data_IF_271367957820
#
_entry.id   IF_271367957820
#
_cell.length_a   1.000
_cell.length_b   1.000
_cell.length_c   1.000
_cell.angle_alpha   90.00
_cell.angle_beta   90.00
_cell.angle_gamma   90.00
#
_symmetry.space_group_name_H-M   'P 1'
#
loop_
_entity.id
_entity.type
_entity.pdbx_description
1 polymer ?
#
# COMPACT_ATOMS: atom_id res chain seq x y z
N UNK A 1 50.97 31.61 9.76
CA UNK A 1 50.02 30.37 10.62
C UNK A 1 48.50 30.01 8.64
N UNK A 2 48.77 29.50 8.32
CA UNK A 2 47.51 29.13 7.49
C UNK A 2 46.69 28.20 8.02
N UNK A 3 45.38 29.27 8.42
CA UNK A 3 44.50 28.27 8.90
C UNK A 3 43.81 27.12 7.60
N UNK A 4 43.67 25.98 7.61
CA UNK A 4 43.00 25.23 6.82
C UNK A 4 41.77 25.46 6.85
N UNK A 5 40.64 26.45 5.95
CA UNK A 5 39.58 26.08 5.92
C UNK A 5 39.07 24.84 5.18
N UNK A 6 38.25 24.44 6.65
CA UNK A 6 37.30 23.08 7.18
C UNK A 6 36.44 23.15 6.25
N UNK A 7 36.57 22.59 4.88
CA UNK A 7 35.64 22.26 4.11
C UNK A 7 34.53 21.58 4.77
N UNK A 8 33.13 22.02 5.11
CA UNK A 8 31.78 21.50 5.18
C UNK A 8 31.62 20.88 4.24
N UNK A 9 31.50 19.20 4.75
CA UNK A 9 31.49 17.89 3.91
C UNK A 9 29.57 18.07 3.49
N UNK A 10 29.55 17.99 2.20
CA UNK A 10 27.63 17.65 2.05
C UNK A 10 27.28 16.10 2.73
N UNK A 11 26.47 16.66 3.73
CA UNK A 11 26.07 15.67 4.58
C UNK A 11 24.96 14.63 3.56
N UNK A 12 25.32 13.07 3.79
CA UNK A 12 24.59 11.82 3.30
C UNK A 12 23.05 11.78 3.76
N UNK A 13 22.40 12.45 3.22
CA UNK A 13 20.49 12.24 3.86
C UNK A 13 20.06 10.68 4.22
N UNK A 14 20.54 9.63 3.36
CA UNK A 14 20.28 8.58 3.61
C UNK A 14 21.35 7.58 4.01
N UNK A 15 22.15 7.66 4.61
CA UNK A 15 23.54 7.33 5.16
C UNK A 15 23.09 6.35 6.42
N UNK A 16 24.21 5.25 6.46
CA UNK A 16 23.50 4.41 7.92
C UNK A 16 23.87 4.94 8.95
N UNK A 17 23.09 4.16 10.03
CA UNK A 17 23.31 4.48 11.59
C UNK A 17 24.69 4.85 11.81
N UNK A 18 25.41 3.61 11.35
CA UNK A 18 26.86 3.63 11.78
C UNK A 18 27.65 4.77 10.89
N UNK A 19 27.53 5.51 9.74
CA UNK A 19 28.10 6.27 9.16
C UNK A 19 27.87 7.58 9.83
N UNK A 20 26.65 7.78 10.11
CA UNK A 20 25.65 9.21 10.59
C UNK A 20 26.27 8.86 12.39
N UNK A 21 26.24 8.17 12.98
CA UNK A 21 27.04 7.90 14.08
C UNK A 21 28.01 8.55 14.10
N UNK A 22 29.48 7.80 13.32
CA UNK A 22 30.44 8.68 12.92
C UNK A 22 30.36 9.95 12.75
N UNK A 23 29.84 10.76 12.10
CA UNK A 23 29.77 11.86 11.20
C UNK A 23 30.72 11.88 10.00
N UNK A 24 30.88 10.61 9.38
CA UNK A 24 31.41 10.58 8.29
C UNK A 24 30.32 9.88 7.10
N UNK A 25 30.70 10.08 5.61
CA UNK A 25 29.72 10.20 4.46
C UNK A 25 29.61 8.78 3.86
N UNK A 26 27.82 8.44 4.19
CA UNK A 26 28.32 7.05 3.42
C UNK A 26 28.06 6.89 1.97
N UNK A 27 28.72 5.81 1.95
CA UNK A 27 28.30 5.63 -0.17
C UNK A 27 26.80 5.22 -0.47
N UNK A 28 26.20 5.01 0.76
CA UNK A 28 24.94 4.63 0.42
C UNK A 28 24.53 2.89 -0.44
N UNK A 29 25.19 2.58 -0.32
CA UNK A 29 25.35 1.05 -0.88
C UNK A 29 24.54 -0.02 -0.23
N UNK A 30 23.59 -0.54 -0.90
CA UNK A 30 23.58 -1.98 0.25
C UNK A 30 23.75 -3.61 -0.23
N UNK A 31 23.76 -4.40 0.80
CA UNK A 31 23.34 -4.59 2.09
C UNK A 31 24.15 -3.57 3.19
N UNK A 32 25.25 -3.62 2.89
CA UNK A 32 26.43 -3.18 3.84
C UNK A 32 27.08 -1.59 2.63
N UNK A 33 27.04 -0.59 3.36
CA UNK A 33 28.13 0.34 2.94
C UNK A 33 29.60 0.37 2.67
N UNK A 34 30.19 0.49 1.47
CA UNK A 34 32.17 0.34 1.67
C UNK A 34 32.66 0.87 2.83
N UNK A 35 31.94 1.55 3.80
CA UNK A 35 32.80 2.04 5.11
C UNK A 35 32.77 1.53 6.31
N UNK A 36 31.19 0.81 5.89
CA UNK A 36 30.69 -0.58 6.89
C UNK A 36 31.61 -2.03 6.58
N UNK A 37 32.08 -2.48 5.37
CA UNK A 37 32.49 -3.77 4.91
C UNK A 37 33.84 -3.31 5.40
N UNK A 38 34.67 -2.50 5.18
CA UNK A 38 36.18 -2.03 5.21
C UNK A 38 36.62 -2.07 6.84
N UNK A 39 35.65 -1.90 7.48
CA UNK A 39 35.37 -1.79 9.35
C UNK A 39 35.15 -3.31 10.22
N UNK A 40 34.28 -4.18 9.34
CA UNK A 40 33.73 -4.94 9.74
C UNK A 40 32.51 -4.78 10.88
N UNK A 41 31.88 -4.14 10.43
CA UNK A 41 31.24 -3.42 11.69
C UNK A 41 29.52 -3.87 10.99
N UNK A 42 28.65 -4.34 11.57
CA UNK A 42 27.45 -4.37 10.95
C UNK A 42 26.88 -3.24 10.63
N UNK A 43 25.97 -3.18 9.18
CA UNK A 43 25.84 -2.07 8.56
C UNK A 43 23.92 -2.09 8.77
N UNK A 44 23.96 -1.06 9.54
CA UNK A 44 22.66 -0.98 9.39
C UNK A 44 21.99 0.28 9.15
N UNK A 45 20.73 0.56 8.58
CA UNK A 45 20.65 1.77 7.83
C UNK A 45 19.29 1.86 8.68
N UNK A 46 18.67 3.17 9.43
CA UNK A 46 17.91 3.62 10.13
C UNK A 46 16.29 2.54 9.45
N UNK A 47 15.42 2.01 9.88
CA UNK A 47 14.31 1.80 9.17
C UNK A 47 13.52 2.97 9.01
N UNK A 48 13.65 3.48 7.98
CA UNK A 48 13.12 4.62 7.55
C UNK A 48 12.16 4.07 6.85
N UNK A 49 11.04 3.74 7.19
CA UNK A 49 9.93 2.59 7.59
C UNK A 49 9.56 2.37 5.10
N UNK A 50 8.83 0.96 5.33
CA UNK A 50 8.71 0.64 4.13
C UNK A 50 8.29 1.69 3.04
N UNK A 51 8.42 2.78 2.88
CA UNK A 51 7.26 3.91 2.49
C UNK A 51 7.89 5.18 1.94
N UNK A 52 9.32 5.21 0.86
CA UNK A 52 9.97 5.72 0.38
C UNK A 52 9.02 6.66 -0.60
N UNK A 53 8.12 5.96 -1.23
CA UNK A 53 7.76 7.25 -1.96
C UNK A 53 6.71 8.23 -1.80
N UNK A 54 6.82 8.73 -0.53
CA UNK A 54 6.56 10.06 -0.20
C UNK A 54 7.27 11.72 -0.02
N UNK A 55 8.36 11.17 -0.32
CA UNK A 55 9.20 12.50 -0.20
C UNK A 55 9.54 13.05 -1.64
N UNK A 56 9.11 12.80 -2.91
CA UNK A 56 8.96 13.24 -4.29
C UNK A 56 7.67 13.92 -4.81
N UNK A 57 7.46 15.01 -3.85
CA UNK A 57 7.16 15.83 -5.11
C UNK A 57 7.35 16.05 -6.07
N UNK A 58 6.50 15.88 -7.06
CA UNK A 58 6.98 16.32 -8.61
C UNK A 58 6.98 17.82 -8.86
N UNK A 59 8.05 18.27 -8.46
CA UNK A 59 8.37 19.80 -8.76
C UNK A 59 8.25 19.46 -10.38
N UNK A 60 7.70 19.49 -11.31
CA UNK A 60 8.12 19.94 -12.78
C UNK A 60 8.56 21.48 -13.00
N UNK A 61 9.80 21.06 -12.75
CA UNK A 61 10.68 22.32 -13.30
C UNK A 61 10.91 22.61 -14.79
N UNK A 62 9.69 23.18 -15.21
CA UNK A 62 9.96 23.99 -16.10
C UNK A 62 11.08 24.85 -16.42
N UNK A 63 12.44 24.12 -16.94
CA UNK A 63 13.08 24.95 -17.08
C UNK A 63 13.20 25.99 -18.51
N UNK A 64 12.84 27.44 -18.21
CA UNK A 64 12.51 28.01 -19.16
C UNK A 64 14.38 28.50 -19.81
N UNK A 65 14.22 27.83 -21.09
CA UNK A 65 15.36 28.07 -22.09
C UNK A 65 15.54 29.36 -22.45
N UNK A 66 16.25 30.49 -21.73
CA UNK A 66 16.47 31.54 -22.32
C UNK A 66 17.71 31.36 -23.16
N UNK A 67 16.94 31.46 -24.47
CA UNK A 67 18.30 31.42 -25.26
C UNK A 67 19.02 32.89 -26.04
N UNK A 68 20.41 32.93 -25.36
CA UNK A 68 20.97 34.42 -25.31
C UNK A 68 22.15 33.97 -26.77
N UNK A 69 21.48 35.34 -27.44
CA UNK A 69 22.43 35.64 -28.77
C UNK A 69 23.57 35.98 -28.83
N UNK A 70 24.26 35.58 -30.03
CA UNK A 70 25.64 36.21 -30.19
C UNK A 70 26.11 35.85 -31.59
N UNK A 71 27.04 36.80 -32.22
CA UNK A 71 26.38 36.89 -33.74
C UNK A 71 27.78 36.66 -34.37
N UNK A 72 27.85 36.48 -35.70
CA UNK A 72 28.57 36.90 -37.00
C UNK A 72 29.60 35.82 -37.19
N UNK A 73 30.01 35.67 -38.37
CA UNK A 73 29.99 35.64 -39.57
C UNK A 73 30.40 34.12 -40.65
N UNK A 74 30.58 34.62 -41.75
CA UNK A 74 29.60 34.04 -43.04
C UNK A 74 30.52 33.37 -43.95
N UNK A 75 29.40 32.54 -44.48
CA UNK A 75 29.39 31.90 -46.44
C UNK A 75 31.00 31.28 -46.88
N UNK A 76 30.35 29.98 -47.81
CA UNK A 76 29.99 29.98 -49.11
C UNK A 76 29.90 28.38 -49.43
N UNK A 77 28.97 28.26 -49.79
CA UNK A 77 28.19 27.84 -51.55
C UNK A 77 29.20 26.67 -52.50
N UNK A 78 27.67 25.87 -52.09
CA UNK A 78 28.09 25.10 -53.73
C UNK A 78 26.76 24.50 -53.84
N UNK A 79 25.96 24.52 -55.27
CA UNK A 79 24.75 23.78 -55.92
C UNK A 79 25.05 22.65 -56.15
N UNK A 80 23.75 21.84 -56.70
CA UNK A 80 23.47 20.25 -57.12
C UNK A 80 23.30 21.08 -58.69
N UNK A 81 23.30 19.97 -59.93
CA UNK A 81 22.18 18.98 -59.89
C UNK A 81 22.21 17.77 -60.76
N UNK A 82 21.44 16.82 -60.76
CA UNK A 82 20.37 15.69 -61.42
C UNK A 82 20.83 15.90 -62.97
N UNK A 83 21.07 14.60 -64.11
CA UNK A 83 19.28 13.56 -63.77
C UNK A 83 19.24 12.94 -64.27
N UNK A 84 18.12 11.95 -64.04
CA UNK A 84 17.02 11.13 -65.05
C UNK A 84 17.87 9.37 -66.24
N UNK A 85 16.92 8.42 -65.42
CA UNK A 85 15.71 7.83 -66.56
C UNK A 85 16.39 6.80 -67.28
N UNK A 86 16.33 5.37 -67.42
CA UNK A 86 14.90 4.03 -67.31
C UNK A 86 15.44 3.02 -67.55
N UNK A 87 14.33 2.03 -67.92
CA UNK A 87 14.49 0.99 -67.43
C UNK A 87 14.46 -0.73 -67.69
N UNK A 88 14.38 -1.50 -66.74
CA UNK A 88 13.71 -2.98 -67.40
C UNK A 88 15.25 -4.49 -67.67
N UNK A 89 14.88 -5.16 -66.95
CA UNK A 89 14.75 -6.34 -67.48
C UNK A 89 14.21 -7.53 -66.64
N UNK A 90 13.50 -8.24 -66.31
CA UNK A 90 13.16 -9.56 -65.53
C UNK A 90 13.62 -10.84 -66.30
N UNK A 91 14.10 -11.13 -64.90
CA UNK A 91 14.00 -12.72 -65.00
C UNK A 91 15.36 -13.36 -63.94
N UNK A 92 14.62 -14.34 -62.94
CA UNK A 92 15.60 -14.80 -62.21
C UNK A 92 15.27 -15.35 -60.79
N UNK A 93 14.11 -15.46 -60.55
CA UNK A 93 14.07 -16.60 -59.13
C UNK A 93 15.09 -16.47 -58.59
N UNK A 94 15.79 -16.60 -57.01
CA UNK A 94 16.63 -17.60 -56.42
C UNK A 94 16.26 -16.80 -54.74
N UNK A 95 16.01 -17.14 -53.74
CA UNK A 95 15.84 -17.12 -52.57
C UNK A 95 16.97 -16.11 -51.83
N UNK A 96 16.19 -14.80 -51.50
CA UNK A 96 17.30 -13.96 -50.47
C UNK A 96 16.63 -14.22 -48.84
N UNK A 97 17.14 -15.15 -48.11
CA UNK A 97 17.07 -14.92 -46.64
C UNK A 97 17.07 -13.82 -46.04
N UNK A 98 15.19 -13.97 -45.44
CA UNK A 98 14.75 -12.45 -44.78
C UNK A 98 15.87 -12.29 -43.78
N UNK A 99 16.19 -10.65 -43.87
CA UNK A 99 16.74 -9.87 -42.75
C UNK A 99 15.64 -10.32 -41.90
N UNK A 100 16.42 -11.01 -40.90
CA UNK A 100 15.53 -10.83 -39.15
C UNK A 100 15.72 -9.30 -38.73
N UNK A 101 14.79 -8.24 -38.33
CA UNK A 101 14.91 -7.32 -37.78
C UNK A 101 15.08 -8.07 -36.41
N UNK A 102 16.12 -7.48 -35.62
CA UNK A 102 16.39 -7.89 -33.97
C UNK A 102 15.03 -7.36 -33.42
N UNK A 103 14.53 -8.20 -32.98
CA UNK A 103 13.41 -8.06 -31.68
C UNK A 103 14.16 -7.22 -30.48
N UNK A 104 13.57 -6.10 -30.33
CA UNK A 104 14.04 -5.90 -28.95
C UNK A 104 14.46 -6.37 -28.07
N UNK A 105 15.80 -6.63 -26.88
CA UNK A 105 16.24 -7.13 -26.14
C UNK A 105 14.93 -7.74 -25.38
N UNK A 106 14.06 -9.09 -25.18
CA UNK A 106 13.41 -9.28 -24.06
C UNK A 106 14.15 -8.70 -22.51
N UNK A 107 12.94 -8.75 -21.50
CA UNK A 107 13.74 -8.17 -20.39
C UNK A 107 14.87 -9.13 -19.98
N UNK A 108 16.22 -9.22 -19.42
CA UNK A 108 16.83 -9.61 -18.94
C UNK A 108 15.89 -10.73 -17.59
N UNK A 109 16.58 -12.17 -17.99
CA UNK A 109 15.72 -13.42 -17.63
C UNK A 109 15.92 -13.15 -15.89
N UNK A 110 14.75 -13.48 -14.77
CA UNK A 110 14.89 -13.43 -13.29
C UNK A 110 15.95 -14.42 -13.40
N UNK A 111 17.04 -14.02 -12.44
CA UNK A 111 18.26 -14.79 -12.05
C UNK A 111 17.60 -15.46 -10.83
N UNK A 112 16.78 -16.51 -11.09
CA UNK A 112 16.56 -17.65 -10.03
C UNK A 112 17.47 -18.06 -9.04
N UNK A 113 17.59 -16.91 -8.09
CA UNK A 113 18.24 -17.58 -6.82
C UNK A 113 17.80 -18.86 -6.21
N UNK A 114 18.37 -19.72 -5.38
CA UNK A 114 18.26 -21.00 -5.46
C UNK A 114 17.11 -20.73 -3.85
N UNK A 115 16.90 -19.71 -3.51
CA UNK A 115 16.73 -18.78 -2.17
C UNK A 115 14.90 -18.72 -2.78
N UNK A 116 14.90 -18.36 -4.37
CA UNK A 116 13.68 -17.96 -4.32
C UNK A 116 12.34 -19.22 -5.11
N UNK A 117 12.75 -20.37 -4.92
CA UNK A 117 12.55 -21.50 -5.41
C UNK A 117 11.29 -21.99 -4.12
N UNK A 118 11.27 -22.24 -2.98
CA UNK A 118 10.68 -22.33 -1.59
C UNK A 118 9.74 -21.63 -1.52
N UNK A 119 9.48 -20.21 -1.60
CA UNK A 119 9.15 -19.07 -1.86
C UNK A 119 7.98 -19.04 -2.44
N UNK A 120 8.22 -19.49 -3.93
CA UNK A 120 7.27 -19.61 -4.67
C UNK A 120 6.76 -20.58 -4.82
N UNK A 121 7.14 -21.96 -4.61
CA UNK A 121 6.40 -23.04 -4.30
C UNK A 121 5.56 -22.81 -3.40
N UNK A 122 5.56 -22.49 -1.94
CA UNK A 122 4.83 -22.13 -0.91
C UNK A 122 3.83 -20.80 -1.47
N UNK A 123 4.36 -19.99 -2.47
CA UNK A 123 3.14 -18.98 -2.79
C UNK A 123 2.09 -20.17 -3.75
N UNK A 124 2.38 -20.66 -4.72
CA UNK A 124 1.44 -21.88 -5.64
C UNK A 124 0.46 -22.77 -4.86
N UNK A 125 1.09 -23.34 -3.81
CA UNK A 125 0.49 -24.30 -2.93
C UNK A 125 -0.17 -23.68 -1.68
N UNK A 126 0.21 -22.67 -0.92
CA UNK A 126 -0.46 -22.05 0.29
C UNK A 126 -1.07 -20.99 -0.02
N UNK A 127 0.23 -20.10 -0.34
CA UNK A 127 -0.37 -18.71 0.05
C UNK A 127 -1.55 -18.43 -0.90
N UNK A 128 -1.39 -18.23 -1.71
CA UNK A 128 -2.41 -18.19 -2.94
C UNK A 128 -3.68 -18.39 -2.34
N UNK A 129 -3.85 -19.38 -1.90
CA UNK A 129 -5.70 -19.49 -1.50
C UNK A 129 -5.83 -19.22 -0.05
N UNK A 130 -4.33 -18.48 0.48
CA UNK A 130 -4.62 -17.71 1.86
C UNK A 130 -5.37 -16.51 1.90
N UNK A 131 -4.63 -15.56 0.90
CA UNK A 131 -5.14 -14.53 0.36
C UNK A 131 -6.30 -13.93 -0.18
N UNK A 132 -6.93 -15.08 -0.81
CA UNK A 132 -8.04 -15.38 -1.82
C UNK A 132 -9.27 -14.55 -1.17
N UNK A 133 -10.28 -13.84 -1.38
CA UNK A 133 -11.26 -13.41 -0.73
C UNK A 133 -12.55 -14.00 -1.05
N UNK A 134 -12.63 -14.79 -2.74
CA UNK A 134 -13.67 -15.44 -3.31
C UNK A 134 -13.29 -16.47 -4.11
N UNK A 135 -13.88 -17.54 -4.24
CA UNK A 135 -13.68 -18.86 -5.63
C UNK A 135 -12.96 -18.16 -6.74
N UNK A 136 -13.86 -16.69 -6.99
CA UNK A 136 -13.64 -16.30 -8.16
C UNK A 136 -11.76 -15.69 -8.64
N UNK A 137 -11.76 -14.81 -7.48
CA UNK A 137 -10.74 -14.10 -7.34
C UNK A 137 -9.32 -15.24 -6.82
N UNK A 138 -9.50 -16.28 -6.19
CA UNK A 138 -8.42 -17.43 -6.33
C UNK A 138 -7.68 -17.94 -7.32
N UNK A 139 -8.61 -18.11 -8.55
CA UNK A 139 -7.73 -18.25 -9.57
C UNK A 139 -6.90 -17.20 -10.17
N UNK A 140 -7.14 -16.34 -9.98
CA UNK A 140 -6.46 -14.97 -10.09
C UNK A 140 -4.59 -14.59 -9.58
N UNK A 141 -5.38 -15.24 -7.77
CA UNK A 141 -4.22 -15.72 -7.14
C UNK A 141 -3.05 -16.86 -7.31
N UNK A 142 -3.99 -17.43 -8.18
CA UNK A 142 -3.35 -18.79 -8.37
C UNK A 142 -2.31 -19.56 -9.60
N UNK A 143 -2.75 -18.45 -10.58
CA UNK A 143 -2.65 -18.94 -11.93
C UNK A 143 -2.21 -17.30 -12.66
N UNK A 144 -2.82 -16.52 -12.71
CA UNK A 144 -2.84 -15.39 -13.14
C UNK A 144 -1.28 -14.42 -13.28
N UNK A 145 -1.14 -14.36 -11.71
CA UNK A 145 -0.14 -13.46 -10.53
C UNK A 145 0.94 -14.12 -10.94
N UNK A 146 1.45 -15.28 -11.01
CA UNK A 146 2.00 -16.23 -10.86
C UNK A 146 3.12 -15.69 -12.14
N UNK A 147 2.26 -16.31 -13.23
CA UNK A 147 2.51 -15.90 -14.82
C UNK A 147 2.96 -14.91 -15.16
N UNK A 148 2.25 -13.90 -14.40
CA UNK A 148 2.51 -12.66 -14.66
C UNK A 148 3.90 -12.20 -14.05
N UNK A 149 4.00 -12.79 -12.93
CA UNK A 149 5.32 -12.34 -11.81
C UNK A 149 6.82 -13.03 -12.71
N UNK A 150 6.20 -14.42 -13.08
CA UNK A 150 7.97 -14.88 -13.84
C UNK A 150 8.15 -13.85 -15.15
N UNK A 151 7.43 -12.47 -15.99
CA UNK A 151 7.73 -11.91 -16.81
C UNK A 151 8.14 -10.70 -16.33
N UNK A 152 7.68 -10.26 -15.15
CA UNK A 152 7.79 -8.99 -14.24
C UNK A 152 8.55 -9.09 -13.14
N UNK A 153 9.57 -8.37 -12.43
CA UNK A 153 10.68 -8.29 -11.86
C UNK A 153 10.24 -7.56 -10.43
N UNK A 154 9.10 -7.23 -10.58
CA UNK A 154 8.51 -6.36 -9.28
C UNK A 154 7.71 -7.35 -8.57
N UNK A 155 6.54 -7.38 -9.78
CA UNK A 155 5.38 -8.75 -9.12
C UNK A 155 6.36 -9.39 -8.37
N UNK A 156 7.23 -10.80 -9.04
CA UNK A 156 7.45 -11.34 -8.63
C UNK A 156 8.27 -11.20 -7.10
N UNK A 157 8.78 -9.78 -6.82
CA UNK A 157 9.34 -9.56 -5.81
C UNK A 157 8.56 -9.21 -4.64
N UNK A 158 7.36 -8.72 -5.18
CA UNK A 158 6.18 -8.89 -4.40
C UNK A 158 5.68 -10.03 -3.55
N UNK A 159 6.00 -10.82 -4.75
CA UNK A 159 4.96 -12.17 -4.43
C UNK A 159 5.57 -12.95 -3.11
N UNK A 160 6.67 -13.21 -3.88
CA UNK A 160 7.93 -13.30 -2.60
C UNK A 160 7.95 -12.99 -1.43
N UNK A 161 8.05 -11.69 -1.60
CA UNK A 161 7.79 -10.81 0.08
C UNK A 161 6.58 -11.48 0.95
N UNK A 162 5.18 -11.51 0.44
CA UNK A 162 4.31 -11.77 0.87
C UNK A 162 4.01 -13.32 1.16
N UNK A 163 4.91 -14.27 0.29
CA UNK A 163 4.94 -16.08 0.94
C UNK A 163 6.08 -15.79 1.79
N UNK A 164 6.94 -15.12 2.05
CA UNK A 164 7.79 -14.96 3.17
C UNK A 164 7.76 -14.74 4.23
N UNK A 165 6.32 -13.88 4.41
CA UNK A 165 5.84 -13.50 5.80
C UNK A 165 4.71 -14.76 5.88
N UNK A 166 4.01 -15.17 4.89
CA UNK A 166 3.31 -16.38 5.26
C UNK A 166 4.11 -16.97 5.79
N UNK A 167 4.96 -17.73 5.66
CA UNK A 167 5.63 -19.16 6.37
C UNK A 167 6.21 -18.27 7.61
N UNK A 168 7.21 -16.96 7.54
CA UNK A 168 7.53 -16.47 8.70
C UNK A 168 6.23 -16.18 10.09
N UNK A 169 5.03 -16.64 9.88
CA UNK A 169 4.27 -16.17 10.34
C UNK A 169 3.65 -17.65 10.47
N UNK A 170 3.45 -18.66 10.05
CA UNK A 170 2.93 -20.05 10.08
C UNK A 170 3.66 -20.58 11.45
N UNK A 171 4.92 -20.23 11.25
CA UNK A 171 6.15 -21.12 12.16
C UNK A 171 6.05 -20.82 13.58
N UNK A 172 5.44 -19.42 14.39
CA UNK A 172 4.68 -19.09 15.20
C UNK A 172 4.24 -20.20 16.59
N UNK A 173 3.85 -20.91 15.61
CA UNK A 173 2.84 -22.37 16.42
C UNK A 173 3.96 -23.02 17.04
N UNK A 174 5.31 -22.95 16.40
CA UNK A 174 5.71 -24.23 16.71
C UNK A 174 7.26 -24.52 17.03
N UNK A 175 7.77 -24.24 18.82
CA UNK A 175 9.05 -24.65 19.20
C UNK A 175 9.82 -22.94 19.22
N UNK A 176 10.40 -22.81 20.73
CA UNK A 176 12.32 -21.62 20.38
C UNK A 176 13.35 -21.62 19.80
N UNK A 177 13.08 -23.40 18.98
CA UNK A 177 14.32 -23.44 18.01
C UNK A 177 14.07 -22.43 16.83
N UNK A 178 13.06 -22.03 16.36
CA UNK A 178 12.81 -21.55 14.93
C UNK A 178 12.59 -20.17 14.89
N UNK A 179 13.32 -19.45 16.18
CA UNK A 179 13.31 -18.07 16.00
C UNK A 179 13.59 -17.66 14.97
N UNK A 180 15.60 -18.40 14.88
CA UNK A 180 16.36 -17.74 13.59
C UNK A 180 15.81 -18.18 12.31
N UNK A 181 14.87 -19.04 12.32
CA UNK A 181 14.60 -19.19 10.59
C UNK A 181 13.59 -18.30 10.49
N UNK A 182 12.34 -18.01 11.79
CA UNK A 182 11.58 -16.79 11.51
C UNK A 182 11.94 -15.70 11.15
N UNK A 183 13.27 -15.06 11.92
CA UNK A 183 13.77 -14.22 11.74
C UNK A 183 14.68 -13.68 10.25
N UNK A 184 15.41 -15.09 9.95
CA UNK A 184 15.68 -14.85 8.41
C UNK A 184 14.45 -14.94 7.38
N UNK A 185 13.51 -15.34 7.65
CA UNK A 185 12.32 -15.33 6.23
C UNK A 185 12.09 -13.63 6.09
N UNK A 186 11.77 -13.20 7.95
CA UNK A 186 11.37 -11.90 7.87
C UNK A 186 12.34 -11.12 7.18
N UNK A 187 13.69 -10.76 6.84
CA UNK A 187 14.34 -10.27 6.28
C UNK A 187 14.35 -10.16 5.08
N UNK A 188 14.48 -11.87 4.45
CA UNK A 188 14.02 -11.98 3.27
C UNK A 188 12.66 -11.20 2.58
N UNK A 189 11.45 -11.34 3.44
CA UNK A 189 10.43 -10.67 3.15
C UNK A 189 10.54 -8.75 2.91
N UNK A 190 11.20 -8.60 3.75
CA UNK A 190 11.40 -7.00 3.85
C UNK A 190 12.52 -6.58 2.57
N UNK A 191 13.50 -7.68 2.43
CA UNK A 191 14.72 -7.25 1.25
C UNK A 191 13.90 -7.66 -0.17
N UNK A 192 12.74 -8.44 -0.44
CA UNK A 192 12.26 -8.52 -1.44
C UNK A 192 10.71 -7.91 -1.92
N UNK A 193 10.28 -7.34 -0.78
CA UNK A 193 9.48 -5.96 -0.69
C UNK A 193 10.18 -4.44 -1.21
N UNK A 194 11.24 -4.00 -0.95
CA UNK A 194 12.16 -3.01 -1.16
C UNK A 194 12.41 -3.20 -2.47
N UNK A 195 13.28 -4.44 -3.10
CA UNK A 195 13.31 -4.73 -4.83
C UNK A 195 11.94 -4.42 -5.40
N UNK A 196 10.93 -4.85 -4.76
CA UNK A 196 9.47 -4.66 -5.31
C UNK A 196 9.66 -3.49 -5.73
N UNK A 197 9.32 -2.65 -4.40
CA UNK A 197 8.78 -0.97 -4.31
C UNK A 197 9.99 -0.22 -5.68
N UNK A 198 11.41 -0.43 -5.35
CA UNK A 198 12.39 0.00 -6.61
C UNK A 198 12.75 -0.27 -7.84
N UNK A 199 12.22 -1.27 -7.83
CA UNK A 199 11.76 -1.80 -9.75
C UNK A 199 10.75 -1.10 -9.84
N UNK A 200 9.82 -1.20 -9.49
CA UNK A 200 8.44 -0.93 -9.63
C UNK A 200 8.93 1.13 -9.93
N UNK A 201 9.47 1.50 -8.91
CA UNK A 201 9.61 3.00 -9.07
C UNK A 201 10.37 3.22 -10.32
N UNK A 202 11.31 2.21 -10.40
CA UNK A 202 12.25 2.81 -12.23
C UNK A 202 11.32 2.63 -13.27
N UNK A 203 10.55 1.28 -12.90
CA UNK A 203 9.48 1.03 -14.10
C UNK A 203 8.11 2.33 -14.31
N UNK A 204 8.37 2.75 -13.12
CA UNK A 204 7.28 4.18 -13.60
C UNK A 204 8.42 5.62 -13.86
N UNK A 205 9.09 5.53 -13.73
CA UNK A 205 9.91 6.34 -14.46
C UNK A 205 10.35 6.50 -15.72
N UNK A 206 10.62 5.55 -16.61
CA UNK A 206 10.77 5.35 -17.94
C UNK A 206 9.78 4.74 -18.79
N UNK A 207 8.66 4.91 -18.07
CA UNK A 207 7.76 4.27 -19.21
C UNK A 207 6.43 5.03 -19.26
N UNK A 208 6.35 5.86 -20.58
CA UNK A 208 4.70 6.38 -20.77
C UNK A 208 3.94 5.51 -21.37
N UNK A 209 2.85 5.17 -20.26
CA UNK A 209 1.49 4.57 -20.13
C UNK A 209 1.06 2.97 -20.93
N UNK A 210 2.03 2.04 -20.80
CA UNK A 210 1.37 0.70 -21.65
C UNK A 210 0.50 -0.24 -20.63
N UNK A 211 -0.57 -0.70 -20.51
CA UNK A 211 -1.22 -1.22 -20.78
C UNK A 211 -0.90 -2.60 -19.57
N UNK A 212 -0.14 -3.39 -19.79
CA UNK A 212 0.49 -4.62 -19.11
C UNK A 212 1.39 -3.58 -17.91
N UNK A 213 1.86 -2.39 -17.70
CA UNK A 213 2.35 -1.54 -16.42
C UNK A 213 1.48 -1.51 -15.74
N UNK A 214 -0.38 -0.98 -15.79
CA UNK A 214 -1.33 -0.72 -14.92
C UNK A 214 -1.37 -2.19 -14.48
N UNK A 215 -1.77 -3.21 -14.83
CA UNK A 215 -2.17 -4.51 -14.07
C UNK A 215 -1.23 -5.20 -13.60
N UNK A 216 -0.17 -4.70 -13.84
CA UNK A 216 1.06 -5.58 -12.87
C UNK A 216 1.55 -4.28 -11.78
N UNK A 217 0.73 -2.95 -11.65
CA UNK A 217 1.36 -1.76 -10.93
C UNK A 217 0.51 -2.48 -9.81
N UNK A 218 -1.23 -2.54 -10.46
CA UNK A 218 -2.29 -2.83 -9.32
C UNK A 218 -2.19 -4.27 -8.48
N UNK A 219 -1.40 -5.36 -9.14
CA UNK A 219 -1.84 -6.53 -9.12
C UNK A 219 -0.36 -6.60 -7.20
N UNK A 220 0.81 -5.69 -7.76
CA UNK A 220 1.93 -5.60 -6.89
C UNK A 220 0.78 -4.72 -5.98
N UNK A 221 0.10 -3.86 -5.81
CA UNK A 221 -0.04 -2.95 -5.02
C UNK A 221 -1.15 -3.74 -3.98
N UNK A 222 -1.99 -4.49 -4.49
CA UNK A 222 -2.75 -5.51 -3.88
C UNK A 222 -1.59 -6.06 -2.90
N UNK A 223 -0.93 -6.96 -3.18
CA UNK A 223 0.30 -7.57 -2.67
C UNK A 223 0.95 -6.69 -1.32
N UNK A 224 1.40 -5.49 -1.80
CA UNK A 224 2.00 -4.80 -0.90
C UNK A 224 0.53 -4.29 0.39
N UNK A 225 -0.65 -4.10 -0.22
CA UNK A 225 -1.31 -3.83 1.23
C UNK A 225 -1.28 -5.07 1.99
N UNK A 226 -1.78 -6.36 1.61
CA UNK A 226 -1.28 -7.22 2.58
C UNK A 226 -0.32 -7.68 3.07
N UNK A 227 1.11 -6.99 2.57
CA UNK A 227 2.28 -7.29 3.04
C UNK A 227 2.05 -5.84 4.22
N UNK A 228 1.60 -4.95 4.13
CA UNK A 228 1.99 -3.08 5.17
C UNK A 228 1.22 -4.36 6.39
N UNK A 229 -0.30 -4.74 6.08
CA UNK A 229 -0.93 -5.80 7.38
C UNK A 229 -0.12 -6.96 8.30
N UNK A 230 0.61 -7.85 7.51
CA UNK A 230 1.51 -9.17 8.10
C UNK A 230 2.27 -8.20 8.33
N UNK A 231 3.09 -7.89 7.98
CA UNK A 231 4.51 -7.51 8.06
C UNK A 231 5.30 -7.13 10.22
N UNK A 232 4.32 -5.54 10.26
CA UNK A 232 4.06 -5.22 11.97
C UNK A 232 3.91 -6.49 12.55
N UNK A 233 2.98 -7.56 12.63
CA UNK A 233 2.49 -8.90 13.09
C UNK A 233 4.06 -9.75 12.91
N UNK A 234 4.43 -9.59 12.18
CA UNK A 234 6.07 -10.82 12.01
C UNK A 234 6.99 -10.52 12.58
N UNK A 235 7.34 -9.19 12.53
CA UNK A 235 8.08 -8.46 13.61
C UNK A 235 7.84 -7.70 14.88
N UNK A 236 7.23 -7.75 15.55
CA UNK A 236 6.74 -7.07 17.08
C UNK A 236 5.90 -8.11 17.36
N UNK A 237 6.76 -8.69 18.97
CA UNK A 237 6.23 -9.26 20.05
C UNK A 237 5.30 -8.72 20.58
N UNK A 238 5.39 -7.10 20.70
CA UNK A 238 4.91 -6.67 21.94
C UNK A 238 3.78 -5.23 20.48
N UNK A 239 3.01 -5.37 19.61
CA UNK A 239 2.42 -4.33 18.89
C UNK A 239 1.77 -3.35 19.28
N UNK A 240 1.20 -3.55 20.68
CA UNK A 240 0.21 -2.40 21.49
C UNK A 240 0.89 -1.15 21.09
N UNK A 241 2.42 -0.83 21.03
CA UNK A 241 2.17 0.52 21.53
C UNK A 241 1.95 1.53 20.11
N UNK A 242 2.41 1.00 19.29
CA UNK A 242 2.33 1.46 17.57
C UNK A 242 1.20 0.98 16.89
N UNK A 243 0.60 0.00 17.36
CA UNK A 243 -0.55 -0.07 16.38
C UNK A 243 -1.64 0.39 15.79
N UNK A 244 -2.00 1.28 16.52
CA UNK A 244 -2.60 2.80 16.02
C UNK A 244 -2.03 3.18 14.96
N UNK A 245 -0.92 3.97 14.83
CA UNK A 245 0.09 4.46 14.12
C UNK A 245 0.19 3.49 12.52
N UNK A 246 0.06 2.27 13.06
CA UNK A 246 0.53 1.16 12.31
C UNK A 246 -0.83 1.13 10.85
N UNK A 247 -1.83 1.02 11.60
CA UNK A 247 -2.74 1.06 10.85
C UNK A 247 -3.45 2.39 10.05
N UNK A 248 -3.06 3.45 10.66
CA UNK A 248 -2.95 4.81 9.83
C UNK A 248 -2.64 5.26 8.55
N UNK A 249 -1.05 4.19 8.97
CA UNK A 249 -0.42 4.34 7.54
C UNK A 249 -0.68 3.41 6.44
N UNK A 250 -1.44 2.47 6.68
CA UNK A 250 -2.04 1.80 5.89
C UNK A 250 -2.91 1.66 5.55
N UNK A 251 -4.25 2.62 6.10
CA UNK A 251 -5.32 3.50 5.44
C UNK A 251 -4.76 4.49 4.44
N UNK A 252 -3.46 5.07 4.63
CA UNK A 252 -3.14 6.47 3.94
C UNK A 252 -2.31 5.32 2.80
N UNK A 253 -1.58 4.27 2.92
CA UNK A 253 -1.30 3.31 1.77
C UNK A 253 -2.99 2.74 1.12
N UNK A 254 -3.67 2.64 1.37
CA UNK A 254 -4.45 2.32 0.72
C UNK A 254 -5.13 3.85 0.16
N UNK A 255 -5.27 4.23 0.82
CA UNK A 255 -5.78 5.36 -0.47
C UNK A 255 -5.40 5.92 -1.13
N UNK A 256 -3.95 5.92 -1.02
CA UNK A 256 -2.69 6.30 -2.48
C UNK A 256 -2.94 5.19 -3.27
N UNK A 257 -3.11 4.10 -3.06
CA UNK A 257 -3.30 2.77 -4.42
C UNK A 257 -4.14 3.34 -4.72
N UNK A 258 -5.11 3.68 -4.32
CA UNK A 258 -6.47 4.12 -5.13
C UNK A 258 -6.65 5.32 -5.73
N UNK A 259 -6.06 6.28 -5.00
CA UNK A 259 -6.24 7.23 -6.22
C UNK A 259 -4.69 7.01 -7.09
N UNK A 260 -4.28 6.58 -7.29
CA UNK A 260 -3.34 5.65 -8.17
C UNK A 260 -4.06 4.98 -9.35
N UNK A 261 -4.73 3.87 -8.99
CA UNK A 261 -5.62 2.81 -9.61
C UNK A 261 -6.65 3.43 -10.40
N UNK A 262 -7.43 4.40 -9.47
CA UNK A 262 -8.85 5.75 -10.10
C UNK A 262 -8.87 5.36 -11.94
N UNK A 263 -7.55 5.93 -12.48
CA UNK A 263 -7.75 6.37 -13.51
C UNK A 263 -7.57 4.48 -14.58
N UNK A 264 -7.24 3.87 -14.01
CA UNK A 264 -6.97 2.38 -14.77
C UNK A 264 -8.05 1.85 -14.35
N UNK A 265 -9.12 1.93 -13.38
CA UNK A 265 -9.84 1.09 -12.99
C UNK A 265 -11.08 0.87 -14.33
N UNK A 266 -11.48 1.39 -15.73
CA UNK A 266 -11.57 1.31 -16.72
C UNK A 266 -10.87 -0.15 -17.84
N UNK A 267 -9.97 0.26 -17.54
CA UNK A 267 -9.34 -0.94 -18.07
C UNK A 267 -8.90 -1.85 -17.33
N UNK A 268 -8.32 -1.70 -16.34
CA UNK A 268 -8.86 -3.05 -15.02
C UNK A 268 -9.73 -3.85 -15.25
N UNK A 269 -11.24 -3.18 -15.18
CA UNK A 269 -12.28 -4.74 -15.25
C UNK A 269 -12.47 -4.74 -15.90
N UNK A 270 -12.19 -4.30 -17.82
CA UNK A 270 -11.96 -5.48 -19.03
C UNK A 270 -10.74 -6.39 -19.34
N UNK A 271 -9.66 -6.44 -18.07
CA UNK A 271 -8.99 -7.05 -18.23
C UNK A 271 -9.10 -8.36 -17.04
N UNK A 272 -8.16 -9.16 -16.81
CA UNK A 272 -8.03 -10.41 -15.98
C UNK A 272 -8.11 -10.46 -14.28
N UNK A 273 -7.94 -8.68 -14.65
CA UNK A 273 -8.01 -8.55 -13.45
C UNK A 273 -8.86 -7.84 -12.80
N UNK A 274 -9.74 -7.93 -13.83
CA UNK A 274 -11.60 -7.06 -13.70
C UNK A 274 -12.15 -7.81 -11.37
N UNK A 275 -12.01 -9.32 -11.52
CA UNK A 275 -12.52 -9.74 -10.48
C UNK A 275 -12.02 -9.03 -9.31
N UNK A 276 -10.33 -8.89 -9.35
CA UNK A 276 -9.75 -8.40 -8.41
C UNK A 276 -10.24 -6.92 -7.81
N UNK A 277 -10.79 -6.39 -8.64
CA UNK A 277 -11.45 -4.84 -8.10
C UNK A 277 -12.76 -5.08 -7.07
N UNK A 278 -13.18 -5.94 -7.59
CA UNK A 278 -14.79 -6.26 -6.35
C UNK A 278 -15.05 -4.77 -5.47
N UNK A 279 -15.91 -4.29 -6.65
CA UNK A 279 -16.24 -2.88 -6.54
C UNK A 279 -17.59 -3.50 -7.07
N UNK A 280 -18.60 -3.97 -5.90
CA UNK A 280 -19.74 -3.80 -6.17
C UNK A 280 -20.37 -2.20 -6.35
N UNK A 281 -20.45 -1.62 -7.32
CA UNK A 281 -20.87 -0.70 -7.66
C UNK A 281 -22.19 -1.15 -7.96
N UNK A 282 -22.92 -1.29 -6.22
CA UNK A 282 -24.62 -0.56 -5.74
C UNK A 282 -24.37 0.99 -6.18
N UNK A 283 -24.70 1.32 -7.38
CA UNK A 283 -24.86 2.40 -7.95
C UNK A 283 -25.80 3.10 -6.56
N UNK A 284 -26.30 2.68 -5.61
CA UNK A 284 -26.96 3.58 -4.26
C UNK A 284 -25.55 3.53 -3.49
N UNK A 285 -24.35 3.75 -3.38
CA UNK A 285 -22.97 4.55 -2.73
C UNK A 285 -23.40 6.16 -2.85
N UNK A 286 -23.52 6.35 -4.12
CA UNK A 286 -24.13 7.90 -4.55
C UNK A 286 -25.36 8.54 -3.87
N UNK A 287 -26.03 7.79 -3.36
CA UNK A 287 -27.42 7.75 -2.78
C UNK A 287 -27.06 7.95 -1.22
N UNK A 288 -26.46 9.09 -0.35
CA UNK A 288 -26.65 8.86 1.04
C UNK A 288 -27.80 8.69 1.47
N UNK A 289 -28.51 8.40 1.63
CA UNK A 289 -29.78 7.79 2.35
C UNK A 289 -29.52 8.10 3.68
N UNK A 290 -30.14 9.43 4.45
CA UNK A 290 -30.09 9.62 5.60
C UNK A 290 -30.74 8.14 6.31
N UNK A 291 -31.03 7.27 6.12
CA UNK A 291 -31.56 5.84 6.83
C UNK A 291 -30.34 4.86 6.68
N UNK A 292 -30.66 4.30 7.92
CA UNK A 292 -29.75 3.15 8.13
C UNK A 292 -30.41 2.29 7.53
N UNK A 293 -29.01 1.17 7.18
CA UNK A 293 -29.49 -0.06 6.33
C UNK A 293 -30.48 -0.72 7.47
N UNK A 294 -31.54 -1.44 6.44
CA UNK A 294 -32.53 -2.03 6.95
C UNK A 294 -31.45 -3.59 7.83
N UNK A 295 -30.93 -3.83 6.71
CA UNK A 295 -30.15 -5.32 7.55
C UNK A 295 -29.56 -5.10 8.63
N UNK A 296 -28.88 -4.00 9.25
CA UNK A 296 -28.29 -3.62 10.86
C UNK A 296 -29.50 -5.06 11.76
N UNK A 297 -27.96 -5.74 12.05
CA UNK A 297 -29.27 -6.52 13.23
C UNK A 297 -29.38 -5.46 14.35
N UNK A 298 -29.86 -5.98 15.89
CA UNK A 298 -30.26 -5.05 16.97
C UNK A 298 -29.02 -4.01 17.32
N UNK A 299 -28.12 -5.22 17.77
CA UNK A 299 -27.02 -4.52 18.31
C UNK A 299 -25.87 -3.66 17.61
N UNK A 300 -25.80 -4.03 16.67
CA UNK A 300 -24.97 -2.97 15.52
C UNK A 300 -25.88 -1.79 15.40
N UNK A 301 -27.42 -1.61 15.17
CA UNK A 301 -28.13 -0.55 15.39
C UNK A 301 -28.01 0.54 16.24
N UNK A 302 -28.02 -0.17 17.42
CA UNK A 302 -27.72 0.34 18.70
C UNK A 302 -26.31 1.03 18.81
N UNK A 303 -25.36 0.33 18.87
CA UNK A 303 -23.87 1.00 18.56
C UNK A 303 -23.86 2.37 17.42
N UNK A 304 -24.25 2.02 15.95
CA UNK A 304 -24.13 3.31 15.23
C UNK A 304 -25.32 4.39 15.80
N UNK A 305 -26.68 4.07 16.53
CA UNK A 305 -27.25 4.99 16.95
C UNK A 305 -26.73 5.78 18.36
N UNK A 306 -25.81 5.23 19.12
CA UNK A 306 -25.09 5.79 20.24
C UNK A 306 -24.14 6.86 19.69
N UNK A 307 -23.22 6.33 18.40
CA UNK A 307 -22.33 6.66 17.93
C UNK A 307 -22.75 8.37 17.58
N UNK A 308 -24.11 8.33 16.58
CA UNK A 308 -24.45 9.63 16.15
C UNK A 308 -24.96 10.55 17.41
N UNK A 309 -25.31 9.47 18.60
CA UNK A 309 -26.17 10.62 19.45
C UNK A 309 -24.96 11.44 20.05
N UNK A 310 -23.59 11.24 20.52
CA UNK A 310 -22.37 11.64 20.86
C UNK A 310 -22.17 13.01 19.88
N UNK A 311 -21.91 12.56 18.45
CA UNK A 311 -21.81 13.24 17.25
C UNK A 311 -22.75 14.36 17.48
N UNK A 312 -24.12 14.54 17.52
CA UNK A 312 -25.19 15.05 17.85
C UNK A 312 -24.75 16.27 19.44
N UNK A 313 -24.56 15.75 20.49
CA UNK A 313 -24.34 16.24 21.49
C UNK A 313 -23.12 16.88 21.56
N UNK A 314 -22.27 16.84 20.67
CA UNK A 314 -20.99 17.49 20.25
C UNK A 314 -21.37 19.09 20.21
N UNK A 315 -22.12 18.80 19.15
CA UNK A 315 -22.91 19.67 18.35
C UNK A 315 -23.25 21.24 19.00
N UNK A 316 -24.28 20.66 20.13
CA UNK A 316 -24.81 21.48 21.34
C UNK A 316 -23.85 22.06 22.09
N UNK A 317 -22.89 21.79 22.44
CA UNK A 317 -21.29 21.95 23.12
C UNK A 317 -20.80 23.05 22.20
N UNK A 318 -20.87 22.88 20.96
CA UNK A 318 -20.23 23.65 20.04
C UNK A 318 -21.12 25.19 19.56
N UNK A 319 -22.21 24.91 19.82
CA UNK A 319 -23.42 26.19 19.03
C UNK A 319 -22.87 27.26 19.89
N UNK A 320 -22.11 27.26 21.05
CA UNK A 320 -22.68 28.11 22.75
C UNK A 320 -20.98 29.27 21.98
N UNK A 321 -19.84 28.84 21.12
CA UNK A 321 -18.68 28.91 20.81
C UNK A 321 -19.06 29.61 19.21
N UNK A 322 -18.56 30.68 18.93
CA UNK A 322 -18.79 31.43 18.01
C UNK A 322 -17.62 31.14 17.10
N UNK A 323 -17.81 30.30 16.27
CA UNK A 323 -16.96 29.72 15.11
C UNK A 323 -17.62 28.69 14.43
N UNK A 324 -18.83 29.01 13.77
CA UNK A 324 -19.92 28.35 13.27
C UNK A 324 -19.28 27.23 11.57
N UNK A 325 -18.33 28.16 11.09
CA UNK A 325 -18.34 27.14 9.80
C UNK A 325 -17.14 26.46 9.69
N UNK A 326 -16.23 26.19 10.89
CA UNK A 326 -15.31 24.99 11.26
C UNK A 326 -16.38 23.60 11.38
N UNK A 327 -17.23 23.67 12.38
CA UNK A 327 -17.83 22.74 13.36
C UNK A 327 -18.62 22.24 12.12
N UNK A 328 -19.48 22.98 10.73
CA UNK A 328 -20.12 21.83 10.24
C UNK A 328 -19.37 21.22 9.08
N UNK A 329 -17.97 21.44 8.79
CA UNK A 329 -17.56 20.24 7.87
C UNK A 329 -16.73 19.47 8.44
N UNK A 330 -16.56 19.30 9.73
CA UNK A 330 -16.08 17.88 11.03
C UNK A 330 -17.52 17.48 11.18
N UNK A 331 -18.50 17.67 11.53
CA UNK A 331 -19.72 17.42 11.53
C UNK A 331 -19.84 16.15 10.20
N UNK A 332 -20.07 16.88 8.87
CA UNK A 332 -20.23 15.96 7.70
C UNK A 332 -18.92 14.97 7.89
N UNK A 333 -17.70 14.79 8.13
CA UNK A 333 -16.99 14.51 7.79
C UNK A 333 -17.28 12.61 9.34
N UNK A 334 -18.12 13.34 10.28
CA UNK A 334 -18.12 12.26 11.06
C UNK A 334 -19.35 11.21 10.84
N UNK A 335 -19.89 12.16 9.81
CA UNK A 335 -21.68 11.60 9.59
C UNK A 335 -21.06 10.57 8.73
N UNK A 336 -20.54 11.02 8.07
CA UNK A 336 -20.59 10.67 6.55
C UNK A 336 -19.25 9.07 6.61
N UNK A 337 -19.23 9.00 7.76
CA UNK A 337 -17.79 7.74 8.15
C UNK A 337 -18.73 6.93 9.08
N UNK A 338 -19.57 7.51 10.15
CA UNK A 338 -20.50 6.33 10.51
C UNK A 338 -21.64 5.82 9.39
N UNK A 339 -21.73 6.68 8.46
CA UNK A 339 -23.11 5.84 7.45
C UNK A 339 -21.72 5.12 6.91
N UNK A 340 -20.97 4.94 6.11
CA UNK A 340 -20.37 4.11 5.72
C UNK A 340 -19.98 3.02 6.58
N UNK A 341 -19.64 2.98 8.13
CA UNK A 341 -19.62 2.16 9.04
C UNK A 341 -20.88 1.24 9.30
N UNK A 342 -21.81 2.03 9.31
CA UNK A 342 -23.40 1.48 9.26
C UNK A 342 -23.43 0.17 8.32
N UNK A 343 -23.13 0.71 6.97
CA UNK A 343 -23.01 -0.03 5.57
C UNK A 343 -21.69 -1.43 6.07
N UNK A 344 -20.60 -1.13 6.41
CA UNK A 344 -20.13 -2.34 6.72
C UNK A 344 -20.59 -3.35 7.78
N UNK A 345 -21.17 -2.36 9.01
CA UNK A 345 -21.83 -3.51 9.57
C UNK A 345 -23.13 -4.22 9.23
N UNK A 346 -23.66 -3.55 8.53
CA UNK A 346 -24.59 -4.47 7.85
C UNK A 346 -24.20 -5.58 7.18
N UNK A 347 -23.29 -5.33 6.24
CA UNK A 347 -22.38 -6.37 5.12
C UNK A 347 -21.91 -7.71 6.22
N UNK A 348 -21.25 -7.64 7.63
CA UNK A 348 -20.82 -8.02 8.56
C UNK A 348 -22.16 -9.42 9.14
N UNK A 349 -23.65 -8.10 9.59
CA UNK A 349 -24.58 -8.71 10.07
C UNK A 349 -25.74 -9.47 9.25
N UNK A 350 -25.18 -9.45 7.94
CA UNK A 350 -26.50 -9.85 6.46
C UNK A 350 -25.94 -12.03 7.05
N UNK A 351 -26.77 -12.65 7.13
CA UNK A 351 -26.30 -14.27 7.36
C UNK A 351 -27.08 -14.61 6.55
N UNK A 352 -27.47 -14.19 5.23
CA UNK A 352 -27.61 -14.89 4.31
C UNK A 352 -26.59 -16.35 3.82
N UNK A 353 -26.70 -17.31 3.98
CA UNK A 353 -25.86 -18.30 3.57
C UNK A 353 -26.00 -18.44 2.46
N UNK A 354 -26.83 -18.15 1.61
CA UNK A 354 -26.51 -18.52 0.03
C UNK A 354 -25.63 -17.41 -0.86
N UNK A 355 -25.01 -15.95 0.01
CA UNK A 355 -24.40 -15.45 -0.58
C UNK A 355 -23.13 -14.69 0.25
N UNK A 356 -21.95 -15.59 -0.47
CA UNK A 356 -20.76 -15.58 0.17
C UNK A 356 -19.66 -14.03 0.70
N UNK A 357 -20.22 -14.16 2.17
CA UNK A 357 -19.15 -12.70 2.23
C UNK A 357 -18.07 -12.51 2.23
N UNK A 358 -18.33 -11.55 1.42
CA UNK A 358 -17.23 -10.87 1.34
C UNK A 358 -16.79 -9.55 2.11
N UNK A 359 -16.28 -9.79 3.44
CA UNK A 359 -16.03 -8.75 4.93
C UNK A 359 -14.56 -8.45 4.32
N UNK A 360 -13.60 -8.63 3.43
CA UNK A 360 -12.65 -8.49 3.05
C UNK A 360 -12.47 -7.76 2.66
N UNK A 361 -13.43 -7.54 1.34
CA UNK A 361 -13.72 -5.98 0.22
C UNK A 361 -14.22 -5.31 0.97
N UNK A 362 -15.22 -5.09 1.86
CA UNK A 362 -16.27 -4.43 2.64
C UNK A 362 -15.33 -3.96 3.48
N UNK A 363 -14.60 -4.02 4.25
CA UNK A 363 -13.66 -4.08 4.95
C UNK A 363 -12.34 -2.89 4.31
N UNK A 364 -11.77 -2.99 3.26
CA UNK A 364 -11.13 -2.39 2.24
C UNK A 364 -12.05 -0.80 1.59
N UNK A 365 -13.08 -1.52 1.29
CA UNK A 365 -13.93 -0.42 0.53
C UNK A 365 -14.31 0.78 1.77
N UNK A 366 -14.50 0.47 3.32
CA UNK A 366 -15.21 0.98 4.35
C UNK A 366 -13.30 2.25 4.05
N UNK A 367 -12.17 1.95 4.21
CA UNK A 367 -11.25 2.56 4.16
C UNK A 367 -10.84 3.28 3.27
N UNK A 368 -11.26 3.36 2.30
CA UNK A 368 -11.02 3.87 0.61
C UNK A 368 -12.40 4.98 0.82
N UNK A 369 -13.57 4.74 1.43
CA UNK A 369 -14.70 5.48 1.31
C UNK A 369 -14.69 6.90 2.67
N UNK A 370 -12.91 6.65 2.85
CA UNK A 370 -13.00 7.74 4.45
C UNK A 370 -13.03 8.67 3.59
N UNK A 371 -13.58 10.31 3.90
CA UNK A 371 -13.34 11.66 4.06
C UNK A 371 -12.16 11.84 4.48
N UNK A 372 -11.32 12.57 3.47
CA UNK A 372 -9.80 12.97 3.90
C UNK A 372 -9.45 13.49 4.95
N UNK A 373 -10.61 14.50 5.23
CA UNK A 373 -9.96 14.94 6.95
C UNK A 373 -10.26 13.69 7.65
N UNK A 374 -11.01 12.90 7.88
CA UNK A 374 -10.91 12.28 8.81
C UNK A 374 -9.67 11.37 9.02
N UNK A 375 -9.01 11.00 8.61
CA UNK A 375 -7.52 10.76 8.78
C UNK A 375 -6.70 11.45 9.56
N UNK A 376 -7.11 12.74 9.44
CA UNK A 376 -6.50 13.44 10.34
C UNK A 376 -6.75 13.87 11.55
N UNK A 377 -8.58 14.06 11.43
CA UNK A 377 -9.35 13.97 12.76
C UNK A 377 -8.59 12.70 13.96
N UNK A 378 -7.91 11.28 13.17
CA UNK A 378 -7.45 9.87 13.72
C UNK A 378 -6.22 10.35 14.20
N UNK A 379 -5.04 11.04 13.33
CA UNK A 379 -3.90 11.41 13.36
C UNK A 379 -3.47 12.13 14.99
N UNK A 380 -5.16 13.40 14.82
CA UNK A 380 -4.59 13.82 15.79
C UNK A 380 -5.68 13.32 17.30
N UNK A 381 -5.51 12.20 16.94
CA UNK A 381 -5.95 11.65 18.40
C UNK A 381 -7.73 12.16 18.60
N UNK A 382 -8.38 12.49 17.97
CA UNK A 382 -10.01 13.11 18.36
C UNK A 382 -10.53 11.91 19.13
N UNK A 383 -11.30 11.99 20.24
CA UNK A 383 -11.58 10.99 20.64
C UNK A 383 -13.14 10.54 19.96
N UNK A 384 -14.18 10.88 19.44
CA UNK A 384 -15.10 10.52 18.63
C UNK A 384 -14.41 9.96 17.09
N UNK A 385 -13.20 10.54 16.71
CA UNK A 385 -12.47 9.94 15.71
C UNK A 385 -12.06 8.20 15.76
N UNK A 386 -11.57 8.16 17.22
CA UNK A 386 -10.94 6.58 17.29
C UNK A 386 -11.96 6.05 18.26
N UNK A 387 -13.46 6.36 18.58
CA UNK A 387 -14.17 5.58 19.14
C UNK A 387 -14.69 5.35 17.56
N UNK A 388 -15.04 6.10 16.79
CA UNK A 388 -15.40 5.55 15.38
C UNK A 388 -14.47 4.48 14.62
N UNK A 389 -13.03 4.51 15.34
CA UNK A 389 -12.22 3.73 14.72
C UNK A 389 -12.41 2.45 15.52
N UNK A 390 -12.55 2.60 16.98
CA UNK A 390 -12.58 1.35 17.94
C UNK A 390 -14.13 -0.05 17.05
N UNK A 391 -14.88 0.90 16.64
CA UNK A 391 -16.16 -0.04 16.14
C UNK A 391 -15.99 -0.53 14.64
N UNK A 392 -14.99 0.04 13.84
CA UNK A 392 -14.10 -0.95 12.85
C UNK A 392 -13.54 -1.84 13.49
N UNK A 393 -12.67 -1.47 14.84
CA UNK A 393 -12.04 -3.26 14.78
C UNK A 393 -12.73 -4.15 14.95
N UNK A 394 -13.87 -4.15 15.50
CA UNK A 394 -14.92 -5.53 15.45
C UNK A 394 -14.71 -6.04 14.17
N UNK A 395 -14.82 -5.55 13.14
CA UNK A 395 -14.93 -6.16 11.67
C UNK A 395 -13.22 -6.53 11.53
N UNK A 396 -12.11 -6.40 11.63
CA UNK A 396 -11.31 -6.71 11.63
C UNK A 396 -10.45 -7.77 13.04
N UNK A 397 -11.06 -8.17 14.01
CA UNK A 397 -11.73 -8.92 14.87
C UNK A 397 -12.34 -10.25 14.14
N UNK A 398 -13.64 -9.92 13.51
CA UNK A 398 -13.87 -11.22 12.64
C UNK A 398 -13.15 -11.29 11.68
N UNK A 399 -12.48 -10.99 11.40
CA UNK A 399 -11.12 -11.46 10.11
C UNK A 399 -9.79 -11.55 10.38
N UNK A 400 -9.59 -11.86 12.16
CA UNK A 400 -8.91 -12.72 12.32
C UNK A 400 -8.33 -13.89 12.32
N UNK A 401 -8.99 -14.18 11.63
CA UNK A 401 -8.75 -15.93 11.28
C UNK A 401 -7.62 -15.92 9.77
N UNK A 402 -7.56 -14.55 9.22
CA UNK A 402 -6.28 -14.18 8.13
C UNK A 402 -5.29 -14.04 8.85
N UNK A 403 -4.72 -14.83 8.83
CA UNK A 403 -3.05 -14.33 9.22
C UNK A 403 -2.29 -13.49 9.24
N UNK A 404 -2.57 -12.62 8.15
CA UNK A 404 -2.21 -11.30 7.87
C UNK A 404 -2.87 -10.22 8.65
N UNK A 405 -4.40 -10.38 8.96
CA UNK A 405 -4.65 -9.71 9.38
C UNK A 405 -4.88 -9.72 11.01
N UNK A 406 -4.58 -11.23 11.72
CA UNK A 406 -4.94 -12.11 13.00
C UNK A 406 -4.14 -10.68 14.38
N UNK A 407 -4.89 -10.11 14.77
CA UNK A 407 -4.27 -9.60 16.26
C UNK A 407 -4.68 -7.75 15.91
N UNK A 408 -5.00 -7.81 14.44
CA UNK A 408 -5.28 -6.31 14.49
C UNK A 408 -6.44 -5.31 15.55
N UNK A 409 -7.19 -6.16 15.12
CA UNK A 409 -8.51 -5.26 16.09
C UNK A 409 -8.63 -5.59 17.72
N UNK A 410 -7.67 -6.34 18.36
CA UNK A 410 -7.73 -6.23 19.33
C UNK A 410 -6.55 -5.30 20.07
N UNK A 411 -5.38 -5.47 19.53
CA UNK A 411 -4.44 -4.54 19.42
C UNK A 411 -4.72 -2.79 19.23
N UNK A 412 -5.74 -2.74 18.45
CA UNK A 412 -6.11 -1.24 17.71
C UNK A 412 -6.59 -0.56 19.04
N UNK A 413 -8.23 -1.75 19.07
CA UNK A 413 -8.68 -1.13 20.64
C UNK A 413 -7.83 -0.99 21.84
N UNK A 414 -6.96 -1.80 22.25
CA UNK A 414 -6.22 -1.54 23.34
C UNK A 414 -5.68 -0.28 22.99
N UNK A 415 -4.96 0.30 22.47
CA UNK A 415 -4.16 1.23 22.10
C UNK A 415 -5.17 2.68 21.94
N UNK A 416 -6.50 2.31 21.53
CA UNK A 416 -7.33 3.53 22.05
C UNK A 416 -8.04 3.55 23.01
N UNK A 417 -8.03 2.30 23.73
CA UNK A 417 -8.85 2.58 25.24
C UNK A 417 -7.60 3.15 26.24
N UNK A 418 -6.49 2.47 26.17
CA UNK A 418 -5.04 3.19 26.81
C UNK A 418 -4.91 4.89 26.38
N UNK A 419 -5.20 5.31 25.51
CA UNK A 419 -5.09 6.80 25.22
C UNK A 419 -6.15 7.26 25.62
N UNK A 420 -7.67 7.01 25.29
CA UNK A 420 -8.88 7.49 26.41
C UNK A 420 -8.47 7.46 27.49
N UNK A 421 -7.98 5.92 28.76
CA UNK A 421 -8.06 6.34 29.81
C UNK A 421 -6.96 7.43 30.28
N UNK A 422 -5.78 7.52 29.43
CA UNK A 422 -4.52 8.83 29.54
C UNK A 422 -4.97 9.88 29.81
N UNK A 423 -6.26 10.53 28.76
CA UNK A 423 -6.91 11.66 28.92
C UNK A 423 -7.47 11.98 29.99
N UNK A 424 -8.20 10.89 30.30
CA UNK A 424 -9.40 11.26 31.70
C UNK A 424 -10.85 10.87 30.81
N UNK A 425 -10.82 10.63 29.46
CA UNK A 425 -12.02 10.62 28.94
C UNK A 425 -12.78 9.60 28.72
N UNK A 426 -12.04 8.01 29.48
CA UNK A 426 -12.61 6.67 29.74
C UNK A 426 -14.23 6.81 30.07
N UNK A 427 -14.77 7.62 31.17
CA UNK A 427 -16.20 7.88 31.13
C UNK A 427 -17.38 8.29 30.20
N UNK A 428 -16.40 8.78 29.82
CA UNK A 428 -17.66 9.56 28.85
C UNK A 428 -18.06 8.86 27.31
N UNK A 429 -16.56 7.63 26.81
CA UNK A 429 -16.96 6.86 25.69
C UNK A 429 -17.41 5.61 26.41
N UNK A 430 -17.43 5.04 27.90
CA UNK A 430 -17.35 4.01 28.04
C UNK A 430 -18.67 3.08 27.32
N UNK A 431 -20.04 4.16 27.45
CA UNK A 431 -20.91 3.42 27.05
C UNK A 431 -20.59 2.83 25.40
N UNK A 432 -20.42 3.93 24.55
CA UNK A 432 -19.88 3.66 23.42
C UNK A 432 -18.99 2.41 23.08
N UNK A 433 -17.65 2.29 23.89
CA UNK A 433 -17.23 1.04 23.73
C UNK A 433 -17.58 0.09 24.40
N UNK A 434 -18.54 0.25 24.87
CA UNK A 434 -19.16 -1.16 25.68
C UNK A 434 -19.82 -2.20 24.73
N UNK A 435 -20.56 -1.77 23.63
CA UNK A 435 -20.29 -2.40 22.73
C UNK A 435 -19.47 -3.71 21.84
N UNK A 436 -18.22 -2.42 21.44
CA UNK A 436 -16.71 -3.13 21.19
C UNK A 436 -16.30 -3.85 21.19
N UNK A 437 -16.57 -3.82 23.17
CA UNK A 437 -15.67 -4.86 24.04
C UNK A 437 -16.52 -5.97 23.86
N UNK A 438 -17.91 -6.44 23.96
CA UNK A 438 -18.53 -7.53 24.30
C UNK A 438 -18.38 -7.85 22.42
N UNK A 439 -18.05 -7.55 21.40
CA UNK A 439 -18.07 -8.32 20.41
C UNK A 439 -16.22 -8.70 20.19
N UNK A 440 -15.43 -8.20 20.74
CA UNK A 440 -14.11 -8.83 20.82
C UNK A 440 -13.61 -9.93 22.07
N UNK A 441 -14.19 -9.26 23.16
CA UNK A 441 -14.09 -10.10 24.74
C UNK A 441 -14.99 -10.84 24.59
N UNK A 442 -16.25 -11.13 24.13
CA UNK A 442 -17.20 -12.18 24.41
C UNK A 442 -17.22 -13.24 23.49
N UNK A 443 -16.54 -13.61 23.10
CA UNK A 443 -16.01 -15.36 22.88
C UNK A 443 -15.12 -15.92 23.91
#
# INVERSE_FOLDING_TARGET
>A
MGGQKREQKKKSHHGCLRCKQRSVKCDEKRPDCSNCIKRQEICHYAASGPWLWTQQSIHVAHANRKASASTRGPALHRQTPNPMTRPANLKGTHQDPLLMTPIPPSFPPIKSSPHHHPLFLNWTTSTCHSIARTPIDGRIWQTVIPQQALRCPQLFHGLLAVSSLHLALQQSTLAPSQDHQKSSLIVAAEHHQSAAITLLTQALSISTDTDTNKTTTFALSCLLVGFAFAFPLAVTQDHHQNALDDLLNIFTHIHKMMAFSTPTIPHLRTSEMGDLLHLDHDDNTNTLKNHLPPNLSPSSRQAITILLQHLNHSLTRSSTSSSGDYSSGERLIYLTTITHLAHLLAKHDDNDPTTPKDLVSASFLWICSLPTGFLDLLRHRRPLALVILAHYCVVLHVLRHRWWIAGWGRQVLQTVCDFLKAEGEEEEWRVALRWVWGEIEGE
#
